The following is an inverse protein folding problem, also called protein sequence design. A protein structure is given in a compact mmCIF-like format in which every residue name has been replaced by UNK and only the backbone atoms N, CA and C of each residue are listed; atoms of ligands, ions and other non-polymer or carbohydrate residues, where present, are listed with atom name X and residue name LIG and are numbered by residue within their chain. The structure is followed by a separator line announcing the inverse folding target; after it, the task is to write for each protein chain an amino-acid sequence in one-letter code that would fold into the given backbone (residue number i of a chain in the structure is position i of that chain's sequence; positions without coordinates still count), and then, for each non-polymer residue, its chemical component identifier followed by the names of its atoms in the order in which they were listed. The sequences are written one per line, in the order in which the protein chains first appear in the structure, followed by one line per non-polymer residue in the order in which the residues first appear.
data_IF_106084447781
#
_entry.id   IF_106084447781
#
_cell.length_a   1.000
_cell.length_b   1.000
_cell.length_c   1.000
_cell.angle_alpha   90.00
_cell.angle_beta   90.00
_cell.angle_gamma   90.00
#
_symmetry.space_group_name_H-M   'P 1'
#
loop_
_entity.id
_entity.type
_entity.pdbx_description
1 polymer ?
#
# COMPACT_ATOMS: atom_id res chain seq x y z
N UNK A 1 27.74 -7.37 1.00
CA UNK A 1 27.36 -6.52 0.32
C UNK A 1 26.32 -5.61 0.70
N UNK A 2 25.99 -4.15 0.99
CA UNK A 2 24.85 -3.72 1.38
C UNK A 2 24.19 -3.50 -0.13
N UNK A 3 23.19 -3.35 -0.21
CA UNK A 3 22.78 -3.03 -1.58
C UNK A 3 23.22 -1.51 -2.22
N UNK A 4 23.54 -0.76 -1.23
CA UNK A 4 23.52 0.58 -1.41
C UNK A 4 25.11 0.49 -1.75
N UNK A 5 25.95 -0.27 -1.39
CA UNK A 5 27.15 -0.08 -1.37
C UNK A 5 27.54 -0.23 -2.70
N UNK A 6 26.20 -1.44 -3.66
CA UNK A 6 26.66 -1.55 -5.16
C UNK A 6 26.56 -0.52 -6.12
N UNK A 7 25.46 0.34 -5.20
CA UNK A 7 25.19 1.76 -6.37
C UNK A 7 26.02 2.55 -6.07
N UNK A 8 26.30 2.78 -4.88
CA UNK A 8 27.28 3.90 -5.16
C UNK A 8 28.61 3.59 -5.44
N UNK A 9 29.18 2.52 -5.53
CA UNK A 9 30.34 2.30 -6.06
C UNK A 9 30.43 2.21 -7.57
N UNK A 10 29.64 1.66 -8.09
CA UNK A 10 29.10 1.93 -9.09
C UNK A 10 28.84 3.30 -10.22
N UNK A 11 28.00 4.14 -9.14
CA UNK A 11 27.87 5.36 -9.39
C UNK A 11 29.05 6.09 -9.60
N UNK A 12 29.94 6.24 -8.68
CA UNK A 12 31.57 6.74 -8.19
C UNK A 12 32.33 6.16 -9.58
N UNK A 13 32.25 4.97 -10.44
CA UNK A 13 33.27 4.22 -11.34
C UNK A 13 32.52 4.98 -12.99
N UNK A 14 31.50 4.80 -12.88
CA UNK A 14 30.53 4.51 -14.32
C UNK A 14 29.84 6.34 -14.42
N UNK A 15 29.30 6.79 -13.51
CA UNK A 15 29.14 8.02 -13.62
C UNK A 15 27.21 7.99 -13.41
N UNK A 16 26.54 9.25 -13.43
CA UNK A 16 24.90 8.81 -12.84
C UNK A 16 24.29 8.33 -13.94
N UNK A 17 24.73 7.71 -14.90
CA UNK A 17 23.90 6.50 -15.41
C UNK A 17 24.48 5.43 -16.09
N UNK A 18 24.31 4.18 -15.82
CA UNK A 18 24.94 3.08 -16.04
C UNK A 18 24.14 1.78 -16.34
N UNK A 19 24.66 0.77 -16.64
CA UNK A 19 24.11 -0.34 -17.01
C UNK A 19 24.52 -1.69 -16.26
N UNK A 20 23.88 -2.52 -15.66
CA UNK A 20 23.86 -3.04 -14.32
C UNK A 20 23.34 -4.53 -14.89
N UNK A 21 24.31 -5.26 -14.39
CA UNK A 21 22.82 -7.00 -14.39
C UNK A 21 23.08 -7.74 -13.24
N UNK A 22 21.59 -7.76 -13.13
CA UNK A 22 21.33 -8.39 -11.85
C UNK A 22 20.33 -9.85 -12.33
N UNK A 23 20.18 -10.24 -11.17
CA UNK A 23 18.83 -11.71 -11.17
C UNK A 23 18.09 -11.64 -12.34
N UNK A 24 17.20 -10.18 -12.28
CA UNK A 24 16.48 -10.31 -13.17
C UNK A 24 16.54 -10.04 -14.76
N UNK A 25 18.11 -9.73 -14.64
CA UNK A 25 18.41 -8.97 -15.91
C UNK A 25 19.07 -8.02 -16.17
N UNK A 26 19.31 -7.28 -17.37
CA UNK A 26 19.44 -6.16 -17.60
C UNK A 26 18.87 -4.95 -17.40
N UNK A 27 19.33 -4.14 -16.66
CA UNK A 27 18.90 -2.83 -16.21
C UNK A 27 19.50 -1.44 -16.25
N UNK A 28 19.01 -0.52 -16.43
CA UNK A 28 19.81 0.78 -16.76
C UNK A 28 19.31 1.50 -15.32
N UNK A 29 20.36 1.72 -14.71
CA UNK A 29 19.92 3.03 -13.57
C UNK A 29 20.49 4.05 -13.92
N UNK A 30 19.66 5.03 -13.31
CA UNK A 30 19.29 6.20 -14.20
C UNK A 30 19.54 7.39 -12.75
N UNK A 31 20.76 8.08 -12.35
CA UNK A 31 20.69 8.87 -11.03
C UNK A 31 20.37 10.73 -11.95
N UNK A 32 19.98 10.64 -12.87
CA UNK A 32 20.03 11.97 -13.28
C UNK A 32 18.73 12.82 -13.47
N UNK A 33 18.59 13.78 -12.34
CA UNK A 33 17.12 14.03 -12.51
C UNK A 33 15.76 14.70 -13.41
N UNK A 34 16.58 15.08 -15.01
CA UNK A 34 16.32 15.69 -15.80
C UNK A 34 15.52 14.52 -16.56
N UNK A 35 16.47 13.41 -16.64
CA UNK A 35 16.04 12.01 -17.43
C UNK A 35 14.71 11.47 -16.30
N UNK A 36 15.05 11.38 -15.28
CA UNK A 36 14.42 10.82 -14.44
C UNK A 36 12.98 11.84 -14.28
N UNK A 37 12.41 12.81 -14.88
CA UNK A 37 11.92 13.54 -14.31
C UNK A 37 10.83 13.34 -16.10
N UNK A 38 11.59 12.84 -17.29
CA UNK A 38 11.29 12.38 -18.45
C UNK A 38 10.64 10.94 -17.99
N UNK A 39 11.38 10.23 -17.57
CA UNK A 39 10.83 8.84 -17.61
C UNK A 39 9.43 8.54 -17.01
N UNK A 40 9.30 8.89 -15.11
CA UNK A 40 8.28 9.01 -14.32
C UNK A 40 7.01 10.41 -14.88
N UNK A 41 7.80 11.37 -15.28
CA UNK A 41 6.47 12.11 -15.24
C UNK A 41 6.07 12.44 -16.95
N UNK A 42 6.98 12.94 -17.80
CA UNK A 42 6.64 12.98 -19.11
C UNK A 42 6.00 11.96 -20.02
N UNK A 43 6.91 10.55 -20.00
CA UNK A 43 6.79 9.79 -20.77
C UNK A 43 6.17 8.24 -19.90
N UNK A 44 5.86 8.84 -18.72
CA UNK A 44 5.70 7.71 -18.14
C UNK A 44 4.59 6.55 -18.86
N UNK A 45 3.75 6.88 -19.71
CA UNK A 45 3.09 5.79 -20.45
C UNK A 45 4.38 4.89 -21.29
N UNK A 46 5.15 5.23 -21.65
CA UNK A 46 6.11 4.19 -21.93
C UNK A 46 6.84 3.12 -20.96
N UNK A 47 6.92 3.81 -19.66
CA UNK A 47 6.92 3.12 -18.45
C UNK A 47 6.24 2.84 -17.39
N UNK A 48 5.25 1.94 -17.45
CA UNK A 48 4.16 2.29 -16.69
C UNK A 48 4.22 0.81 -15.79
N UNK A 49 4.57 -0.27 -16.45
CA UNK A 49 5.14 -1.22 -15.88
C UNK A 49 6.11 -1.45 -14.34
N UNK A 50 5.90 -1.56 -13.02
CA UNK A 50 5.97 -2.17 -12.07
C UNK A 50 7.38 -3.25 -12.57
N UNK A 51 7.79 -3.86 -11.12
CA UNK A 51 8.44 -5.39 -11.40
C UNK A 51 7.54 -6.19 -11.08
N UNK A 52 7.18 -7.33 -11.98
CA UNK A 52 6.56 -8.32 -12.20
C UNK A 52 6.10 -9.48 -11.18
N UNK A 53 5.80 -9.66 -10.36
CA UNK A 53 5.40 -10.92 -9.09
C UNK A 53 4.77 -11.81 -9.45
N UNK A 54 5.18 -12.98 -9.29
CA UNK A 54 4.08 -13.89 -9.49
C UNK A 54 3.45 -14.13 -7.87
N UNK A 55 1.88 -13.51 -7.83
CA UNK A 55 1.67 -14.01 -6.48
C UNK A 55 0.61 -15.19 -6.59
N UNK A 56 0.97 -15.62 -7.29
CA UNK A 56 0.11 -17.05 -6.83
C UNK A 56 -0.91 -16.56 -7.48
N UNK A 57 -2.34 -17.62 -6.75
CA UNK A 57 -3.76 -17.18 -6.73
C UNK A 57 -4.46 -16.43 -6.12
N UNK A 58 -3.78 -15.98 -5.24
CA UNK A 58 -4.04 -14.92 -3.83
C UNK A 58 -5.09 -13.90 -4.67
N UNK A 59 -5.82 -13.18 -3.91
CA UNK A 59 -6.30 -11.40 -4.23
C UNK A 59 -5.18 -10.81 -3.83
N UNK A 60 -4.68 -10.79 -3.21
CA UNK A 60 -3.46 -9.54 -2.98
C UNK A 60 -2.81 -9.57 -5.02
N UNK A 61 -3.01 -10.10 -5.81
CA UNK A 61 -2.65 -9.90 -6.93
C UNK A 61 -3.30 -8.41 -7.79
N UNK A 62 -4.41 -8.46 -7.17
CA UNK A 62 -5.05 -7.42 -7.05
C UNK A 62 -5.32 -6.08 -7.22
N UNK A 63 -3.95 -6.24 -6.10
CA UNK A 63 -3.78 -4.66 -4.75
C UNK A 63 -3.07 -3.60 -6.29
N UNK A 64 -3.29 -2.60 -5.79
CA UNK A 64 -2.75 -1.14 -6.81
C UNK A 64 -1.19 -1.56 -6.73
N UNK A 65 -0.24 -1.83 -5.74
CA UNK A 65 1.36 -1.81 -6.61
C UNK A 65 1.07 -3.05 -7.42
N UNK A 66 0.56 -4.12 -7.49
CA UNK A 66 1.14 -5.22 -8.00
C UNK A 66 0.00 -5.46 -9.48
N UNK A 67 -0.75 -4.75 -9.66
CA UNK A 67 -0.99 -4.45 -11.04
C UNK A 67 -0.18 -3.65 -12.07
N UNK A 68 -0.28 -4.04 -13.13
CA UNK A 68 0.79 -3.17 -14.14
C UNK A 68 0.15 -1.09 -14.05
N UNK A 69 0.76 -0.91 -14.89
CA UNK A 69 0.68 1.14 -15.02
C UNK A 69 -0.43 0.93 -16.18
N UNK A 70 -0.24 -0.19 -17.55
CA UNK A 70 -1.22 -0.09 -18.30
C UNK A 70 -2.24 -0.74 -18.81
N UNK A 71 -2.73 -1.28 -17.40
CA UNK A 71 -4.05 -2.02 -16.79
C UNK A 71 -4.83 -0.94 -16.67
N UNK A 72 -5.99 -0.99 -17.33
CA UNK A 72 -7.55 0.16 -16.97
C UNK A 72 -7.73 -0.64 -15.72
N UNK A 73 -7.43 -1.21 -14.85
CA UNK A 73 -8.08 -2.10 -13.52
C UNK A 73 -6.78 -0.74 -12.67
N UNK A 74 -5.50 -0.75 -13.20
CA UNK A 74 -4.65 0.38 -12.22
C UNK A 74 -4.92 1.42 -12.01
N UNK A 75 -5.39 2.41 -13.40
CA UNK A 75 -5.90 3.12 -13.37
C UNK A 75 -7.11 3.56 -12.64
N UNK A 76 -8.19 2.50 -12.65
CA UNK A 76 -9.45 3.22 -12.32
C UNK A 76 -9.28 2.54 -10.64
N UNK A 77 -8.25 1.42 -10.21
CA UNK A 77 -8.28 1.32 -8.91
C UNK A 77 -8.09 2.36 -7.90
N UNK A 78 -6.31 3.35 -8.79
CA UNK A 78 -5.90 3.91 -8.46
C UNK A 78 -6.92 5.66 -8.29
N UNK A 79 -7.78 5.69 -9.21
CA UNK A 79 -8.48 6.93 -8.93
C UNK A 79 -9.51 6.46 -8.01
N UNK A 80 -9.98 5.30 -7.47
CA UNK A 80 -10.90 5.30 -6.62
C UNK A 80 -10.31 5.15 -5.25
N UNK A 81 -8.94 4.68 -5.23
CA UNK A 81 -8.25 5.20 -3.75
C UNK A 81 -7.44 6.20 -3.40
N UNK A 82 -7.26 7.06 -4.43
CA UNK A 82 -6.64 8.54 -4.54
C UNK A 82 -7.13 9.30 -3.06
N UNK A 83 -8.42 9.45 -3.21
CA UNK A 83 -9.42 10.53 -2.52
C UNK A 83 -9.02 10.19 -1.40
N UNK A 84 -8.70 8.84 -0.82
CA UNK A 84 -8.74 8.59 -0.06
C UNK A 84 -7.30 9.32 1.58
N UNK A 85 -6.71 9.92 0.77
CA UNK A 85 -5.69 10.30 1.01
C UNK A 85 -5.65 11.68 0.96
N UNK A 86 -6.54 12.96 0.54
CA UNK A 86 -6.91 14.33 0.55
C UNK A 86 -6.59 14.48 2.07
N UNK A 87 -5.89 15.96 1.82
CA UNK A 87 -5.75 16.19 3.57
C UNK A 87 -6.95 16.05 4.22
N UNK A 88 -8.58 16.62 4.24
CA UNK A 88 -9.65 16.56 4.63
C UNK A 88 -9.99 14.94 5.49
N UNK A 89 -9.60 14.03 4.63
CA UNK A 89 -9.49 12.33 5.04
C UNK A 89 -8.91 12.31 5.73
N UNK A 90 -7.34 12.42 5.90
CA UNK A 90 -6.22 12.44 6.66
C UNK A 90 -6.29 13.18 7.83
N UNK A 91 -6.92 14.34 7.72
CA UNK A 91 -7.05 15.47 9.04
C UNK A 91 -8.12 14.33 9.94
N UNK A 92 -9.11 13.59 9.54
CA UNK A 92 -10.48 13.11 9.97
C UNK A 92 -9.78 12.08 11.08
N UNK A 93 -8.82 11.48 10.35
CA UNK A 93 -7.80 10.09 10.75
C UNK A 93 -7.04 10.69 12.12
N UNK A 94 -6.51 11.86 12.11
CA UNK A 94 -5.49 12.36 13.21
C UNK A 94 -5.97 12.23 14.65
N UNK A 95 -7.56 12.07 14.77
CA UNK A 95 -7.67 11.98 15.84
C UNK A 95 -7.77 10.48 17.12
N UNK A 96 -7.79 9.46 15.82
CA UNK A 96 -7.57 7.96 16.53
C UNK A 96 -5.60 8.24 16.22
N UNK A 97 -5.05 8.83 15.36
CA UNK A 97 -3.67 8.35 15.35
C UNK A 97 -2.75 9.36 16.53
N UNK A 98 -3.70 10.71 17.09
CA UNK A 98 -3.22 11.00 18.13
C UNK A 98 -3.17 10.47 19.86
N UNK A 99 -4.96 9.91 19.55
CA UNK A 99 -4.71 8.95 21.16
C UNK A 99 -3.88 7.60 21.07
N UNK A 100 -3.63 7.22 19.78
CA UNK A 100 -2.05 6.36 19.56
C UNK A 100 -0.97 6.99 20.36
N UNK A 101 -0.46 8.19 19.67
CA UNK A 101 0.56 8.86 19.95
C UNK A 101 0.61 9.17 21.53
N UNK A 102 -0.54 9.42 22.14
CA UNK A 102 -0.42 9.51 23.73
C UNK A 102 -0.12 8.35 24.29
N UNK A 103 -0.81 7.14 23.83
CA UNK A 103 -0.47 5.98 24.74
C UNK A 103 1.02 5.50 24.49
N UNK A 104 1.06 6.14 23.68
CA UNK A 104 3.00 5.73 23.14
C UNK A 104 4.04 6.45 23.56
N UNK A 105 3.65 7.54 24.24
CA UNK A 105 4.49 8.16 24.98
C UNK A 105 4.36 7.78 26.30
N UNK A 106 3.46 7.76 26.96
CA UNK A 106 2.97 7.01 28.14
C UNK A 106 3.95 5.60 27.98
N UNK A 107 3.91 5.13 27.49
CA UNK A 107 4.42 3.64 27.29
C UNK A 107 5.85 3.55 27.75
N UNK A 108 6.42 4.73 27.01
CA UNK A 108 7.75 5.09 27.08
C UNK A 108 8.29 6.12 28.39
N UNK A 109 7.39 6.89 28.76
CA UNK A 109 7.60 7.64 29.96
C UNK A 109 7.73 6.86 31.03
N UNK A 110 7.04 5.52 31.54
CA UNK A 110 7.27 4.39 32.02
C UNK A 110 8.58 3.75 32.49
N UNK A 111 8.83 3.18 31.15
CA UNK A 111 9.99 2.65 30.80
C UNK A 111 11.29 3.56 30.80
N UNK A 112 11.05 4.88 30.58
CA UNK A 112 12.51 5.90 31.31
C UNK A 112 12.34 6.04 32.94
N UNK A 113 11.05 6.17 33.49
CA UNK A 113 10.69 6.02 34.95
C UNK A 113 11.45 4.81 35.90
N UNK A 114 11.37 3.80 35.20
CA UNK A 114 12.27 2.23 35.77
C UNK A 114 13.71 2.42 34.67
N UNK A 115 14.30 3.13 34.52
CA UNK A 115 15.63 3.03 33.97
C UNK A 115 16.26 2.15 32.75
N UNK A 116 14.96 1.84 32.21
CA UNK A 116 14.96 0.15 31.14
C UNK A 116 15.44 0.72 30.04
N UNK A 117 16.13 0.39 29.60
CA UNK A 117 16.79 0.23 27.67
C UNK A 117 15.51 0.15 27.48
N UNK A 118 14.86 1.10 26.13
CA UNK A 118 14.02 0.52 25.30
C UNK A 118 14.97 0.07 23.64
N UNK A 119 13.82 -1.12 23.45
CA UNK A 119 14.10 -1.63 22.27
C UNK A 119 13.21 -0.24 21.20
N UNK A 120 14.13 0.72 20.25
CA UNK A 120 13.04 1.59 19.55
C UNK A 120 12.71 1.31 18.01
N UNK A 121 13.08 -0.19 17.59
CA UNK A 121 12.66 -0.83 16.99
C UNK A 121 11.37 -1.39 17.09
N UNK A 122 11.36 -1.88 18.30
CA UNK A 122 10.24 -2.56 18.90
C UNK A 122 8.90 -1.74 18.84
N UNK A 123 9.20 -0.51 19.49
CA UNK A 123 8.17 0.83 19.99
C UNK A 123 7.86 0.99 18.57
N UNK A 124 8.61 1.69 17.82
CA UNK A 124 8.40 2.30 16.38
C UNK A 124 7.46 1.14 15.24
N UNK A 125 7.59 -0.01 15.50
CA UNK A 125 6.96 -1.28 14.78
C UNK A 125 5.51 -1.24 15.58
N UNK A 126 5.49 -1.09 16.78
CA UNK A 126 4.15 -1.60 17.29
C UNK A 126 3.07 0.22 17.84
N UNK A 127 4.00 1.08 17.29
CA UNK A 127 3.45 2.38 17.31
C UNK A 127 2.97 2.18 15.67
N UNK A 128 3.61 1.95 14.47
CA UNK A 128 3.33 1.59 13.52
C UNK A 128 1.63 0.56 13.16
N UNK A 129 2.02 0.01 13.85
CA UNK A 129 1.23 -1.42 13.69
C UNK A 129 -0.21 -0.89 14.02
N UNK A 130 -0.26 -0.11 15.34
CA UNK A 130 -1.34 0.64 15.61
C UNK A 130 -2.35 1.28 15.46
N UNK A 131 -1.03 2.48 14.59
CA UNK A 131 -1.89 3.60 13.71
C UNK A 131 -2.54 2.62 12.09
N UNK A 132 -1.89 2.04 11.36
CA UNK A 132 -2.47 1.27 10.20
C UNK A 132 -3.35 0.70 10.95
N UNK A 133 -3.07 -0.19 12.08
CA UNK A 133 -4.66 -0.70 12.35
C UNK A 133 -5.96 -0.30 12.79
N UNK A 134 -5.73 1.45 12.81
CA UNK A 134 -6.72 2.43 13.44
C UNK A 134 -7.11 2.70 12.00
N UNK A 135 -6.13 3.75 11.26
CA UNK A 135 -6.27 4.29 9.90
C UNK A 135 -6.96 2.97 8.97
N UNK A 136 -6.72 1.84 8.77
CA UNK A 136 -6.95 0.86 7.67
C UNK A 136 -8.69 0.40 7.97
N UNK A 137 -8.38 -0.31 9.31
CA UNK A 137 -9.36 -1.28 9.49
C UNK A 137 -10.53 -0.36 10.32
N UNK A 138 -9.90 0.65 11.32
CA UNK A 138 -10.76 1.48 12.88
C UNK A 138 -10.65 0.47 13.80
N UNK A 139 -9.88 -0.51 13.70
CA UNK A 139 -9.23 -1.58 15.21
C UNK A 139 -8.03 -0.68 16.24
N UNK A 140 -8.28 -0.59 16.76
CA UNK A 140 -7.46 -0.40 18.08
C UNK A 140 -6.64 -1.82 18.61
N UNK A 141 -5.34 -1.93 18.63
CA UNK A 141 -4.62 -3.23 18.61
C UNK A 141 -3.93 -3.19 19.75
N UNK A 142 -3.52 -1.95 20.68
CA UNK A 142 -2.43 -1.65 21.34
C UNK A 142 -1.36 -2.45 21.49
N UNK A 143 -0.75 -2.92 20.48
CA UNK A 143 0.05 -3.83 19.94
C UNK A 143 1.58 -3.85 20.62
N UNK A 144 1.97 -2.75 21.86
CA UNK A 144 3.14 -2.78 22.44
C UNK A 144 2.21 -3.89 23.63
N UNK A 145 1.69 -3.86 24.07
CA UNK A 145 1.07 -4.62 25.40
C UNK A 145 0.09 -5.70 24.87
N UNK A 146 0.21 -6.16 23.94
CA UNK A 146 -0.72 -7.60 23.17
C UNK A 146 -0.02 -7.30 21.93
N UNK A 147 1.39 -8.26 21.72
CA UNK A 147 1.79 -8.69 21.20
C UNK A 147 1.50 -10.19 20.05
N UNK A 148 0.54 -10.41 21.14
CA UNK A 148 -0.36 -11.65 20.92
C UNK A 148 -1.62 -11.53 19.87
N UNK A 149 -1.99 -9.86 19.79
CA UNK A 149 -2.85 -10.03 18.60
C UNK A 149 -2.97 -10.86 17.70
N UNK A 150 -4.04 -11.27 17.26
CA UNK A 150 -4.11 -11.93 15.86
C UNK A 150 -3.75 -11.27 14.19
N UNK A 151 -4.16 -9.79 14.26
CA UNK A 151 -3.22 -8.78 13.44
C UNK A 151 -2.04 -8.90 13.74
N UNK A 152 -1.76 -8.48 15.04
CA UNK A 152 -0.15 -8.33 15.07
C UNK A 152 0.60 -9.79 14.55
N UNK A 153 0.33 -10.74 14.50
CA UNK A 153 0.86 -12.21 14.60
C UNK A 153 0.73 -12.54 12.83
N UNK A 154 -0.62 -12.01 12.43
CA UNK A 154 -0.82 -12.55 10.61
C UNK A 154 -0.09 -11.76 9.97
N UNK A 155 0.17 -10.45 10.07
CA UNK A 155 0.65 -9.20 9.96
C UNK A 155 2.51 -10.07 9.73
N UNK A 156 2.94 -10.22 11.19
CA UNK A 156 4.62 -10.38 10.95
C UNK A 156 4.71 -12.00 9.79
N UNK A 157 3.77 -12.31 9.85
CA UNK A 157 3.40 -13.77 8.83
C UNK A 157 3.57 -13.10 7.15
N UNK A 158 2.38 -12.24 7.09
CA UNK A 158 2.90 -11.69 5.74
C UNK A 158 4.60 -10.84 5.40
N UNK A 159 4.79 -9.98 6.72
CA UNK A 159 5.98 -9.36 6.30
C UNK A 159 7.12 -10.00 6.25
N UNK A 160 7.14 -11.01 6.75
CA UNK A 160 8.78 -11.58 7.24
C UNK A 160 8.47 -12.46 6.03
N UNK A 161 9.87 -11.84 5.41
CA UNK A 161 10.70 -12.30 4.22
C UNK A 161 10.84 -13.55 4.18
N UNK A 162 10.11 -14.06 3.86
CA UNK A 162 10.15 -15.56 3.29
C UNK A 162 11.33 -15.46 2.24
N UNK A 163 12.84 -15.95 2.53
CA UNK A 163 13.27 -15.99 2.01
C UNK A 163 13.24 -17.66 1.23
N UNK A 164 12.17 -18.34 1.59
CA UNK A 164 11.59 -19.47 0.97
C UNK A 164 11.94 -19.14 -0.48
N UNK A 165 11.99 -20.51 -1.18
CA UNK A 165 12.46 -21.12 -2.32
C UNK A 165 11.67 -20.46 -3.37
N UNK A 166 9.80 -20.46 -2.80
CA UNK A 166 8.78 -20.24 -3.44
C UNK A 166 8.80 -18.61 -3.70
N UNK A 167 8.92 -17.81 -2.76
CA UNK A 167 9.59 -16.16 -2.72
C UNK A 167 10.62 -15.82 -4.00
N UNK A 168 11.76 -16.27 -3.74
CA UNK A 168 12.72 -16.63 -4.86
C UNK A 168 12.21 -16.92 -6.51
N UNK A 169 11.72 -18.06 -6.35
CA UNK A 169 11.23 -18.63 -7.88
C UNK A 169 10.03 -17.68 -8.55
N UNK A 170 9.27 -17.23 -7.44
CA UNK A 170 8.11 -16.42 -7.85
C UNK A 170 8.97 -15.31 -8.57
N UNK A 171 9.68 -14.45 -8.04
CA UNK A 171 10.38 -13.42 -8.80
C UNK A 171 11.45 -13.29 -9.71
N UNK A 172 12.25 -15.05 -9.69
CA UNK A 172 12.89 -15.18 -10.43
C UNK A 172 12.79 -15.62 -12.02
N UNK A 173 11.67 -16.60 -11.73
CA UNK A 173 11.06 -17.33 -12.72
C UNK A 173 9.24 -17.87 -12.80
N UNK A 174 8.81 -16.19 -13.27
CA UNK A 174 7.06 -16.58 -12.66
C UNK A 174 6.77 -17.28 -13.34
N UNK A 175 7.21 -17.90 -14.92
CA UNK A 175 6.50 -18.86 -15.43
C UNK A 175 6.41 -20.41 -14.72
N UNK A 176 7.49 -20.33 -13.98
CA UNK A 176 8.10 -22.35 -13.66
C UNK A 176 6.98 -21.39 -12.35
N UNK A 177 7.20 -20.54 -11.15
CA UNK A 177 6.57 -20.52 -10.22
C UNK A 177 4.70 -20.66 -10.17
N UNK A 178 4.39 -20.36 -11.55
CA UNK A 178 2.76 -20.48 -11.73
C UNK A 178 2.70 -21.78 -12.30
N UNK A 179 3.84 -22.04 -12.87
CA UNK A 179 3.15 -23.81 -13.39
C UNK A 179 3.60 -24.82 -12.29
N UNK A 180 4.27 -24.49 -10.88
CA UNK A 180 3.84 -24.94 -9.91
C UNK A 180 2.82 -24.72 -8.77
N UNK A 181 2.32 -23.72 -9.61
CA UNK A 181 1.24 -22.80 -8.42
C UNK A 181 1.32 -21.86 -6.92
N UNK A 182 3.07 -21.71 -6.66
CA UNK A 182 3.40 -21.12 -5.91
C UNK A 182 2.94 -19.76 -5.42
N UNK A 183 3.03 -20.22 -4.00
CA UNK A 183 2.43 -18.97 -3.20
C UNK A 183 3.43 -18.15 -2.74
N UNK A 184 4.06 -16.58 -3.16
CA UNK A 184 5.26 -16.54 -1.95
C UNK A 184 4.56 -15.73 -1.12
N UNK A 185 3.52 -15.85 -0.46
CA UNK A 185 3.39 -15.28 0.43
C UNK A 185 2.11 -16.26 1.47
N UNK A 186 2.16 -15.89 2.58
CA UNK A 186 1.37 -17.10 3.76
C UNK A 186 0.01 -16.73 3.58
N UNK A 187 -0.19 -17.66 3.26
CA UNK A 187 -1.68 -18.11 2.45
C UNK A 187 -2.79 -18.11 3.86
N UNK A 188 -2.64 -18.44 4.82
CA UNK A 188 -3.18 -18.62 6.48
C UNK A 188 -3.60 -17.41 6.46
N UNK A 189 -2.37 -16.26 6.62
CA UNK A 189 -2.12 -15.12 7.30
C UNK A 189 -3.10 -13.96 5.99
N UNK A 190 -3.22 -14.23 4.51
CA UNK A 190 -3.79 -13.51 3.71
C UNK A 190 -5.05 -13.64 3.86
N UNK A 191 -5.66 -14.89 3.80
CA UNK A 191 -6.89 -15.64 4.29
C UNK A 191 -7.58 -14.76 5.59
N UNK A 192 -6.58 -14.58 6.60
CA UNK A 192 -6.72 -13.87 7.65
C UNK A 192 -7.63 -12.59 7.46
N UNK A 193 -6.82 -11.46 6.65
CA UNK A 193 -7.11 -10.23 6.53
C UNK A 193 -8.28 -10.10 5.10
N UNK A 194 -8.30 -11.10 4.53
CA UNK A 194 -9.64 -11.09 3.42
C UNK A 194 -11.02 -11.48 4.38
N UNK A 195 -11.18 -12.19 5.55
CA UNK A 195 -12.09 -12.64 6.27
C UNK A 195 -11.70 -11.30 7.08
N UNK A 196 -11.26 -11.21 7.94
CA UNK A 196 -11.69 -9.49 8.78
C UNK A 196 -11.77 -8.73 7.79
N UNK A 197 -11.50 -8.42 6.64
CA UNK A 197 -12.02 -6.77 5.89
C UNK A 197 -13.57 -7.24 5.35
N UNK A 198 -13.82 -8.79 5.19
CA UNK A 198 -15.17 -9.02 4.60
C UNK A 198 -16.12 -8.81 5.97
N UNK A 199 -15.92 -9.30 7.01
CA UNK A 199 -16.31 -8.93 8.63
C UNK A 199 -17.01 -7.63 8.71
N UNK A 200 -15.76 -6.71 8.65
CA UNK A 200 -15.74 -5.31 8.62
C UNK A 200 -16.81 -4.47 7.55
N UNK A 201 -16.72 -4.90 6.89
CA UNK A 201 -17.24 -4.61 5.72
C UNK A 201 -18.87 -4.59 5.77
N UNK A 202 -19.43 -5.93 6.04
CA UNK A 202 -20.90 -6.63 6.44
C UNK A 202 -21.14 -6.11 7.66
N UNK A 203 -20.36 -5.97 8.68
CA UNK A 203 -20.74 -4.60 9.73
C UNK A 203 -21.33 -3.55 9.81
N UNK A 204 -20.76 -2.62 8.95
CA UNK A 204 -20.53 -1.42 8.17
C UNK A 204 -21.72 -1.77 7.28
N UNK A 205 -22.19 -2.42 6.61
CA UNK A 205 -23.29 -2.68 5.15
C UNK A 205 -24.48 -2.58 5.94
N UNK A 206 -24.48 -3.61 7.21
CA UNK A 206 -25.63 -3.69 7.98
C UNK A 206 -25.85 -2.65 9.14
N UNK A 207 -24.78 -1.92 9.52
CA UNK A 207 -25.01 -0.62 10.73
C UNK A 207 -25.53 0.40 9.87
N UNK A 208 -25.75 0.52 9.18
CA UNK A 208 -25.62 1.93 7.87
C UNK A 208 -27.23 2.19 8.25
N UNK A 209 -28.37 1.69 8.82
CA UNK A 209 -29.72 2.41 9.35
C UNK A 209 -29.45 2.91 10.52
N UNK A 210 -28.35 3.52 11.15
CA UNK A 210 -27.68 4.36 12.18
C UNK A 210 -26.63 5.55 12.11
N UNK A 211 -26.97 7.10 11.90
CA UNK A 211 -26.35 7.68 10.88
C UNK A 211 -24.95 7.92 11.51
N UNK A 212 -25.24 7.44 13.38
CA UNK A 212 -24.62 8.46 14.66
C UNK A 212 -22.92 8.13 14.97
N UNK A 213 -22.69 6.90 13.85
CA UNK A 213 -20.92 6.38 14.21
C UNK A 213 -20.19 6.28 13.05
N UNK A 214 -20.07 6.79 12.04
CA UNK A 214 -19.49 7.05 10.83
C UNK A 214 -17.81 7.04 11.37
N UNK A 215 -17.06 6.23 11.07
CA UNK A 215 -16.00 5.51 10.90
C UNK A 215 -15.02 6.80 10.31
N UNK A 216 -13.79 7.15 10.12
CA UNK A 216 -13.06 7.79 9.32
C UNK A 216 -11.57 7.24 9.09
N UNK A 217 -12.41 5.91 8.72
CA UNK A 217 -10.59 5.14 8.55
C UNK A 217 -11.36 4.55 6.86
N UNK A 218 -9.85 4.07 6.03
CA UNK A 218 -9.83 3.63 4.81
C UNK A 218 -10.92 2.58 4.60
N UNK A 219 -11.03 1.39 5.21
CA UNK A 219 -12.48 0.86 4.74
C UNK A 219 -13.76 1.59 4.41
N UNK A 220 -13.88 2.43 5.32
CA UNK A 220 -15.29 3.52 5.47
C UNK A 220 -15.17 3.98 3.86
N UNK A 221 -13.89 5.08 3.62
CA UNK A 221 -14.11 5.43 2.51
C UNK A 221 -14.21 5.20 1.24
N UNK A 222 -13.29 3.53 1.25
CA UNK A 222 -13.71 2.33 0.43
C UNK A 222 -15.55 2.33 0.03
N UNK A 223 -16.29 1.91 0.73
CA UNK A 223 -17.33 1.59 1.27
C UNK A 223 -18.41 3.48 0.76
N UNK A 224 -18.16 4.40 0.73
CA UNK A 224 -18.22 5.77 0.37
C UNK A 224 -18.48 5.75 -1.17
N UNK A 225 -17.24 5.56 -1.63
CA UNK A 225 -16.95 5.40 -2.78
C UNK A 225 -17.93 4.80 -3.80
N UNK A 226 -17.87 3.32 -3.25
CA UNK A 226 -18.87 2.24 -3.98
C UNK A 226 -20.24 3.00 -4.01
N UNK A 227 -20.94 3.95 -3.15
CA UNK A 227 -21.86 5.01 -3.18
C UNK A 227 -22.00 5.74 -4.11
N UNK A 228 -20.92 6.35 -4.02
CA UNK A 228 -21.14 8.13 -4.85
C UNK A 228 -20.97 7.90 -6.31
N UNK A 229 -21.09 6.95 -6.97
CA UNK A 229 -21.27 6.69 -8.52
C UNK A 229 -22.43 7.21 -9.29
N UNK A 230 -23.18 8.03 -8.84
CA UNK A 230 -24.66 8.89 -8.92
C UNK A 230 -24.06 10.42 -9.57
N UNK A 231 -23.21 10.70 -9.13
CA UNK A 231 -22.65 11.90 -9.41
C UNK A 231 -20.99 12.77 -9.28
N UNK A 232 -20.13 12.29 -10.00
CA UNK A 232 -18.99 13.14 -9.48
C UNK A 232 -18.42 13.20 -11.40
N UNK A 233 -18.28 14.63 -11.56
CA UNK A 233 -17.39 15.02 -12.47
C UNK A 233 -16.24 15.81 -11.45
N UNK A 234 -15.08 15.63 -11.74
CA UNK A 234 -14.02 15.89 -10.81
C UNK A 234 -13.05 17.18 -12.40
N UNK A 235 -13.55 18.16 -11.74
CA UNK A 235 -12.35 19.23 -12.31
C UNK A 235 -11.38 18.93 -11.24
N UNK A 236 -9.96 19.34 -11.92
CA UNK A 236 -8.81 19.20 -11.10
C UNK A 236 -8.06 20.86 -10.68
N UNK A 237 -8.58 21.25 -9.41
CA UNK A 237 -8.78 22.58 -9.27
C UNK A 237 -7.84 22.19 -7.47
N UNK A 238 -7.11 22.44 -7.29
CA UNK A 238 -6.06 22.98 -5.95
C UNK A 238 -4.35 23.08 -6.30
N UNK A 239 -3.89 24.05 -6.74
CA UNK A 239 -2.35 24.27 -6.34
C UNK A 239 -0.84 23.56 -6.72
N UNK A 240 -0.96 23.71 -7.58
CA UNK A 240 0.63 24.17 -8.02
C UNK A 240 0.75 23.99 -9.53
N UNK A 241 1.61 25.06 -10.26
CA UNK A 241 1.38 25.27 -11.63
C UNK A 241 2.60 24.71 -12.03
N UNK A 242 2.41 23.54 -12.99
CA UNK A 242 3.67 23.57 -13.92
C UNK A 242 2.78 23.53 -15.37
N UNK A 243 2.54 24.29 -16.35
CA UNK A 243 2.50 24.52 -17.67
C UNK A 243 2.17 23.21 -18.27
N UNK A 244 0.99 22.73 -18.74
CA UNK A 244 0.74 22.19 -20.32
C UNK A 244 -0.50 22.32 -20.56
N UNK A 245 -0.41 23.91 -21.61
CA UNK A 245 -1.33 23.69 -22.72
C UNK A 245 -1.62 22.66 -23.50
N UNK A 246 -2.75 22.48 -23.87
CA UNK A 246 -2.94 21.85 -25.98
C UNK A 246 -2.98 20.59 -25.36
N UNK A 247 -4.02 19.55 -25.15
CA UNK A 247 -5.06 18.71 -25.98
C UNK A 247 -6.11 18.34 -25.28
N UNK A 248 -7.15 19.61 -25.69
CA UNK A 248 -8.71 19.31 -25.95
C UNK A 248 -9.38 19.48 -27.23
N UNK A 249 -9.40 18.34 -27.82
CA UNK A 249 -10.75 17.82 -28.39
C UNK A 249 -10.93 16.34 -28.76
N UNK A 250 -12.03 16.11 -28.97
CA UNK A 250 -12.66 14.91 -29.19
C UNK A 250 -12.25 13.11 -29.27
N UNK A 251 -12.82 12.15 -28.19
CA UNK A 251 -13.69 11.37 -28.50
C UNK A 251 -14.57 10.66 -27.62
N UNK A 252 -15.79 10.62 -27.70
CA UNK A 252 -17.23 9.81 -27.73
C UNK A 252 -17.54 9.14 -26.90
N UNK A 253 -17.81 9.28 -26.10
CA UNK A 253 -19.08 8.78 -25.29
C UNK A 253 -19.01 7.11 -25.57
N UNK A 254 -18.22 6.78 -25.20
CA UNK A 254 -18.09 5.14 -25.07
C UNK A 254 -17.33 4.58 -23.88
N UNK A 255 -17.62 4.20 -22.82
CA UNK A 255 -17.69 3.45 -21.73
C UNK A 255 -17.65 4.05 -20.02
N UNK A 256 -18.89 4.27 -19.70
CA UNK A 256 -19.17 4.19 -18.23
C UNK A 256 -18.73 2.98 -17.58
N UNK A 257 -17.85 2.59 -17.30
CA UNK A 257 -17.42 1.24 -17.04
C UNK A 257 -17.76 1.50 -15.32
N UNK A 258 -18.32 0.75 -14.54
CA UNK A 258 -18.86 0.85 -13.13
C UNK A 258 -17.39 1.39 -12.10
N UNK A 259 -17.32 2.47 -11.62
CA UNK A 259 -16.38 2.66 -10.98
C UNK A 259 -16.11 2.28 -9.40
N UNK A 260 -16.66 1.05 -9.10
CA UNK A 260 -16.88 0.51 -7.86
C UNK A 260 -15.52 -0.88 -7.96
N UNK A 261 -15.02 -0.75 -6.31
CA UNK A 261 -14.23 -2.13 -6.30
C UNK A 261 -14.88 -3.40 -5.99
N UNK A 262 -14.56 -4.71 -6.46
CA UNK A 262 -14.85 -5.72 -5.96
C UNK A 262 -14.52 -5.69 -4.82
N UNK A 263 -15.13 -7.10 -3.73
CA UNK A 263 -14.79 -7.59 -2.61
C UNK A 263 -13.29 -7.58 -2.56
N UNK A 264 -13.21 -8.36 -3.76
CA UNK A 264 -11.48 -9.15 -3.62
C UNK A 264 -10.34 -7.66 -3.28
N UNK A 265 -10.97 -6.90 -4.26
CA UNK A 265 -9.92 -5.88 -5.17
C UNK A 265 -9.95 -5.15 -3.59
N UNK A 266 -11.18 -4.67 -2.78
CA UNK A 266 -11.27 -4.20 -1.23
C UNK A 266 -10.21 -5.20 -0.84
N UNK A 267 -10.38 -5.94 -0.58
CA UNK A 267 -9.70 -6.67 0.26
C UNK A 267 -8.25 -6.57 -0.33
N UNK A 268 -7.71 -6.80 -1.07
CA UNK A 268 -6.67 -6.54 -1.65
C UNK A 268 -5.83 -5.22 -0.78
N UNK A 269 -6.63 -4.48 -1.51
CA UNK A 269 -6.41 -2.61 -1.41
C UNK A 269 -5.86 -2.36 0.42
N UNK A 270 -6.89 -3.34 1.36
CA UNK A 270 -7.23 -3.16 2.83
C UNK A 270 -5.40 -3.61 3.47
N UNK A 271 -5.34 -4.79 2.42
CA UNK A 271 -3.90 -5.63 2.84
C UNK A 271 -2.57 -4.64 2.43
N UNK A 272 -2.84 -4.35 1.36
CA UNK A 272 -1.32 -3.53 0.24
C UNK A 272 -1.40 -2.39 1.09
N UNK A 273 -2.47 -1.48 1.95
CA UNK A 273 -1.71 -0.01 2.49
C UNK A 273 -1.71 -0.98 4.21
N UNK A 274 -2.39 -1.70 4.88
CA UNK A 274 -1.87 -2.36 6.07
C UNK A 274 -0.36 -3.05 5.66
N UNK A 275 0.58 -3.24 4.95
CA UNK A 275 1.04 -4.29 5.19
C UNK A 275 3.14 -2.42 4.71
N UNK A 276 2.29 -1.70 3.68
CA UNK A 276 3.14 -0.96 3.09
C UNK A 276 3.01 0.12 4.49
N UNK A 277 1.92 0.61 5.09
CA UNK A 277 1.45 1.60 6.36
C UNK A 277 2.65 0.96 7.34
N UNK A 278 2.87 -0.21 7.60
CA UNK A 278 3.64 -0.45 8.97
C UNK A 278 5.18 -0.74 8.45
N UNK A 279 5.71 -1.43 7.21
CA UNK A 279 6.77 -1.97 6.93
C UNK A 279 7.75 -0.08 6.85
N UNK A 280 6.70 0.28 6.12
CA UNK A 280 7.91 1.68 5.62
C UNK A 280 7.85 2.74 6.63
N UNK A 281 6.94 2.32 7.88
CA UNK A 281 6.67 3.54 8.67
C UNK A 281 7.77 3.15 10.30
N UNK A 282 7.87 1.72 10.12
CA UNK A 282 8.64 1.32 10.95
C UNK A 282 9.93 1.08 11.04
N UNK A 283 10.84 1.11 9.78
CA UNK A 283 11.99 0.92 9.40
C UNK A 283 12.75 2.41 9.80
#
# INVERSE_FOLDING_TARGET
MKVTDFYTKNWQKYGRIFGAYDLFGKRLIVNEPELLRDILVKDFHIFPDHLHFNLGNTNLAKALFFLSGNDEDWKRIRTITSPSFTSGKLRAMMGSIGGIADQFVTNLDEYAANGKTADMRKYMGAFAMDVISACAYGINVESINNANHPIVVNAKKILSVDTSFSFMLSILCPSIARFFKLEPFNVSAINFFNNLTEQIVAERKSAMSTDSNKRSDFIQLMIDNEKNDKNFDFDYNSDEDINRHELQESTDNTMKSSQTLTSDELTAQGILFFIAGYDTTSA
#
